data_IF_505940042948
#
_entry.id   IF_505940042948
#
_cell.length_a   1.000
_cell.length_b   1.000
_cell.length_c   1.000
_cell.angle_alpha   90.00
_cell.angle_beta   90.00
_cell.angle_gamma   90.00
#
_symmetry.space_group_name_H-M   'P 1'
#
loop_
_entity.id
_entity.type
_entity.pdbx_description
1 polymer ?
#
# COMPACT_ATOMS: atom_id res chain seq x y z
N UNK A 1 -17.04 15.85 4.89
CA UNK A 1 -15.41 16.21 5.54
C UNK A 1 -14.87 15.32 6.02
N UNK A 2 -13.59 15.29 5.88
CA UNK A 2 -12.76 14.18 5.86
C UNK A 2 -11.71 14.29 6.85
N UNK A 3 -11.81 13.37 7.52
CA UNK A 3 -10.75 12.49 8.65
C UNK A 3 -9.80 12.04 8.50
N UNK A 4 -8.93 12.99 8.47
CA UNK A 4 -7.37 13.03 8.34
C UNK A 4 -6.68 12.75 9.57
N UNK A 5 -5.74 11.23 9.67
CA UNK A 5 -5.14 10.77 10.62
C UNK A 5 -3.77 10.18 10.44
N UNK A 6 -2.87 11.05 11.79
CA UNK A 6 -1.04 10.60 11.04
C UNK A 6 -0.73 9.47 12.18
N UNK A 7 0.04 8.44 12.12
CA UNK A 7 0.79 7.78 13.24
C UNK A 7 2.19 7.82 12.72
N UNK A 8 2.92 7.61 13.92
CA UNK A 8 4.37 7.36 13.97
C UNK A 8 4.26 5.62 13.93
N UNK A 9 5.59 5.60 13.16
CA UNK A 9 6.43 3.99 13.26
C UNK A 9 6.38 3.24 12.03
N UNK A 10 7.78 2.25 12.17
CA UNK A 10 7.81 1.78 10.78
C UNK A 10 6.77 0.57 10.28
N UNK A 11 6.13 0.48 9.21
CA UNK A 11 5.18 0.16 8.44
C UNK A 11 5.41 -1.43 8.69
N UNK A 12 6.64 -1.93 8.72
CA UNK A 12 7.20 -3.56 8.54
C UNK A 12 6.55 -4.30 9.42
N UNK A 13 6.19 -3.25 10.92
CA UNK A 13 5.70 -4.15 11.90
C UNK A 13 4.52 -3.40 12.77
N UNK A 14 3.78 -3.19 11.58
CA UNK A 14 1.98 -3.37 11.91
C UNK A 14 2.04 -4.59 11.81
N UNK A 15 0.84 -4.62 12.16
CA UNK A 15 0.19 -6.06 11.73
C UNK A 15 -1.26 -6.30 11.02
N UNK A 16 -1.89 -7.46 10.98
CA UNK A 16 -2.94 -7.44 9.83
C UNK A 16 -4.13 -6.59 10.31
N UNK A 17 -4.63 -6.58 11.55
CA UNK A 17 -5.68 -5.74 12.37
C UNK A 17 -5.06 -4.00 11.94
N UNK A 18 -3.93 -3.54 11.97
CA UNK A 18 -3.39 -2.26 11.37
C UNK A 18 -4.36 -2.27 9.70
N UNK A 19 -3.70 -3.02 8.68
CA UNK A 19 -4.00 -2.86 7.72
C UNK A 19 -5.25 -3.09 7.39
N UNK A 20 -6.17 -3.87 7.96
CA UNK A 20 -7.41 -4.16 7.86
C UNK A 20 -8.43 -3.05 7.97
N UNK A 21 -7.99 -2.00 8.50
CA UNK A 21 -8.37 -0.49 8.85
C UNK A 21 -8.99 0.11 7.11
N UNK A 22 -8.17 -0.43 6.32
CA UNK A 22 -8.07 0.30 5.19
C UNK A 22 -8.78 -0.04 4.03
N UNK A 23 -9.08 0.64 2.95
CA UNK A 23 -9.39 -0.19 1.61
C UNK A 23 -8.24 -0.26 0.66
N UNK A 24 -7.54 0.56 1.24
CA UNK A 24 -6.38 0.70 0.04
C UNK A 24 -5.42 1.11 0.58
N UNK A 25 -3.95 0.59 0.31
CA UNK A 25 -2.86 1.17 1.36
C UNK A 25 -1.78 1.94 0.47
N UNK A 26 -1.21 2.74 0.05
CA UNK A 26 -0.37 3.22 -0.92
C UNK A 26 0.76 3.60 0.19
N UNK A 27 2.61 2.85 -0.52
CA UNK A 27 3.50 3.38 -0.08
C UNK A 27 4.60 4.07 -0.96
N UNK A 28 5.14 5.38 -0.32
CA UNK A 28 5.55 6.10 -1.61
C UNK A 28 6.82 5.79 -0.51
N UNK A 29 6.91 5.79 -0.05
CA UNK A 29 8.64 5.24 1.03
C UNK A 29 9.79 4.21 0.19
N UNK A 30 10.90 4.61 0.23
CA UNK A 30 11.92 4.38 -0.34
C UNK A 30 11.96 2.97 0.15
N UNK A 31 11.28 2.07 0.64
CA UNK A 31 11.29 0.51 0.92
C UNK A 31 12.14 -0.45 0.00
N UNK A 32 12.54 -1.33 0.15
CA UNK A 32 13.15 -2.40 -0.80
C UNK A 32 12.46 -3.40 -1.25
N UNK A 33 12.51 -3.80 -2.57
CA UNK A 33 11.10 -4.59 -3.21
C UNK A 33 11.08 -6.00 -2.34
N UNK A 34 11.63 -6.63 -1.39
CA UNK A 34 11.01 -7.29 -0.62
C UNK A 34 10.50 -6.87 0.02
N UNK A 35 10.66 -5.81 0.83
CA UNK A 35 9.79 -5.05 1.98
C UNK A 35 8.52 -4.63 1.14
N UNK A 36 8.38 -4.39 0.41
CA UNK A 36 6.83 -3.91 -0.64
C UNK A 36 6.23 -5.09 -1.06
N UNK A 37 7.15 -6.16 -1.71
CA UNK A 37 6.45 -7.37 -1.60
C UNK A 37 5.70 -8.12 -0.56
N UNK A 38 6.06 -8.19 0.60
CA UNK A 38 6.19 -8.40 1.71
C UNK A 38 4.36 -7.44 2.20
N UNK A 39 4.45 -6.15 1.74
CA UNK A 39 3.18 -5.63 2.41
C UNK A 39 1.83 -5.37 1.56
N UNK A 40 2.69 -5.92 0.10
CA UNK A 40 2.10 -6.25 -1.07
C UNK A 40 0.70 -7.79 -0.03
N UNK A 41 1.97 -8.39 -0.78
CA UNK A 41 0.79 -10.02 -0.18
C UNK A 41 0.16 -10.36 1.41
N UNK A 42 0.57 -9.15 2.05
CA UNK A 42 -0.08 -9.08 3.38
C UNK A 42 -1.53 -8.13 2.86
N UNK A 43 -1.43 -7.00 2.59
CA UNK A 43 -2.62 -6.84 1.55
C UNK A 43 -3.67 -7.39 1.27
N UNK A 44 -2.71 -7.85 -0.03
CA UNK A 44 -3.81 -9.04 -0.89
C UNK A 44 -4.46 -10.32 -0.15
N UNK A 45 -3.79 -10.44 0.70
CA UNK A 45 -4.35 -11.72 1.76
C UNK A 45 -5.38 -11.30 2.66
N UNK A 46 -5.55 -10.37 2.96
CA UNK A 46 -6.37 -9.19 3.65
C UNK A 46 -7.92 -8.73 2.72
N UNK A 47 -7.80 -9.10 1.21
CA UNK A 47 -8.84 -8.03 0.73
C UNK A 47 -8.30 -6.75 0.52
N UNK A 48 -7.12 -6.18 0.49
CA UNK A 48 -6.87 -5.17 0.85
C UNK A 48 -6.26 -4.46 -0.09
N UNK A 49 -6.76 -2.95 -1.23
CA UNK A 49 -6.26 -3.02 -2.58
C UNK A 49 -4.48 -2.91 -2.50
N UNK A 50 -3.53 -2.61 -2.78
CA UNK A 50 -1.96 -2.04 -3.29
C UNK A 50 -1.90 -1.01 -4.11
N UNK A 51 -0.91 -0.24 -3.68
CA UNK A 51 -0.48 0.81 -4.65
C UNK A 51 1.13 1.03 -3.61
N UNK A 52 1.72 0.95 -5.23
CA UNK A 52 3.23 1.92 -4.63
C UNK A 52 4.20 2.09 -5.77
N UNK A 53 4.88 3.46 -5.36
CA UNK A 53 5.67 4.69 -6.58
C UNK A 53 6.65 4.95 -5.58
N UNK A 54 7.66 5.22 -6.80
CA UNK A 54 8.59 6.07 -6.17
C UNK A 54 8.90 6.98 -7.31
N UNK A 55 10.13 7.84 -7.07
CA UNK A 55 10.41 9.07 -7.90
C UNK A 55 12.23 8.97 -7.53
N UNK A 56 12.72 8.58 -8.65
CA UNK A 56 14.17 9.06 -8.23
C UNK A 56 14.53 10.25 -9.78
N UNK A 57 14.78 11.59 -9.21
CA UNK A 57 15.06 12.53 -10.26
C UNK A 57 13.85 12.61 -11.47
N UNK A 58 14.32 12.01 -12.47
CA UNK A 58 12.94 12.04 -13.47
C UNK A 58 12.56 11.16 -13.67
N UNK A 59 12.53 10.41 -13.25
CA UNK A 59 11.90 8.89 -13.49
C UNK A 59 11.07 8.63 -12.13
N UNK A 60 10.09 7.96 -12.38
CA UNK A 60 9.35 7.10 -11.44
C UNK A 60 8.70 6.11 -12.07
N UNK A 61 8.26 5.34 -10.81
CA UNK A 61 7.32 4.10 -11.31
C UNK A 61 6.10 4.08 -10.50
N UNK A 62 5.28 3.33 -10.61
CA UNK A 62 3.37 3.30 -10.31
C UNK A 62 3.42 1.88 -10.28
N UNK A 63 2.71 1.22 -9.39
CA UNK A 63 2.42 -0.04 -9.50
C UNK A 63 1.22 -0.35 -8.50
N UNK A 64 0.37 -1.11 -9.25
CA UNK A 64 -1.36 -1.52 -8.74
C UNK A 64 -1.95 -2.84 -8.80
N UNK A 65 -2.13 -3.26 -7.41
CA UNK A 65 -2.41 -4.67 -6.98
C UNK A 65 -3.84 -4.36 -6.40
N UNK A 66 -4.83 -4.66 -7.25
CA UNK A 66 -6.21 -4.57 -7.26
C UNK A 66 -6.47 -5.84 -7.05
N UNK A 67 -5.76 -6.79 -6.98
CA UNK A 67 -6.58 -7.99 -6.72
C UNK A 67 -7.37 -8.65 -8.11
N UNK A 68 -9.02 -8.82 -7.62
CA UNK A 68 -9.72 -8.99 -8.51
C UNK A 68 -10.49 -8.24 -8.62
N UNK A 69 -10.02 -7.17 -9.65
CA UNK A 69 -11.28 -5.87 -9.84
C UNK A 69 -12.16 -5.64 -11.19
N UNK A 70 -13.31 -5.37 -10.65
CA UNK A 70 -14.17 -4.99 -11.79
C UNK A 70 -14.66 -3.40 -11.68
N UNK A 71 -14.83 -2.94 -13.15
CA UNK A 71 -15.26 -1.52 -12.89
C UNK A 71 -16.32 -1.09 -13.95
N UNK A 72 -16.90 -0.02 -14.00
CA UNK A 72 -18.24 0.02 -15.23
C UNK A 72 -17.02 1.86 -15.91
N UNK A 73 -17.65 2.23 -17.19
CA UNK A 73 -17.57 3.30 -17.83
C UNK A 73 -18.69 4.56 -17.42
#
# INVERSE_FOLDING_TARGET
MVEVESEDGELLNKDDEYFRKFDIVCCTASLSTEALTKVNNQCRSLGVKFYCGHVWGLFGYFFSDLIQHAYTQ
#
